data_IF_000092185998
#
_entry.id   IF_000092185998
#
_cell.length_a   1.000
_cell.length_b   1.000
_cell.length_c   1.000
_cell.angle_alpha   90.00
_cell.angle_beta   90.00
_cell.angle_gamma   90.00
#
_symmetry.space_group_name_H-M   'P 1'
#
loop_
_entity.id
_entity.type
_entity.pdbx_description
1 polymer ?
#
# COMPACT_ATOMS: atom_id res chain seq x y z
N UNK A 1 -25.36 -10.48 22.48
CA UNK A 1 -24.69 -11.74 21.87
C UNK A 1 -23.59 -12.24 22.41
N UNK A 2 -23.50 -13.88 22.95
CA UNK A 2 -22.17 -14.49 22.29
C UNK A 2 -22.33 -14.90 21.18
N UNK A 3 -21.28 -14.51 20.11
CA UNK A 3 -20.58 -15.30 18.98
C UNK A 3 -21.14 -16.74 19.16
N UNK A 4 -21.51 -17.47 18.49
CA UNK A 4 -21.90 -18.75 18.12
C UNK A 4 -19.94 -18.87 17.91
N UNK A 5 -19.57 -20.13 19.19
CA UNK A 5 -18.26 -20.97 19.09
C UNK A 5 -18.11 -21.38 17.40
N UNK A 6 -17.07 -21.19 16.48
CA UNK A 6 -16.93 -21.32 15.39
C UNK A 6 -16.10 -23.03 15.84
N UNK A 7 -16.89 -23.66 14.38
CA UNK A 7 -16.47 -25.55 14.95
C UNK A 7 -15.38 -25.71 14.23
N UNK A 8 -14.26 -25.66 13.73
CA UNK A 8 -13.13 -25.62 13.19
C UNK A 8 -12.90 -27.22 12.28
N UNK A 9 -13.83 -28.28 12.88
CA UNK A 9 -14.12 -29.58 12.58
C UNK A 9 -14.54 -29.40 11.09
N UNK A 10 -15.62 -28.87 11.02
CA UNK A 10 -16.49 -28.65 9.59
C UNK A 10 -16.59 -27.29 8.83
N UNK A 11 -15.92 -26.57 9.42
CA UNK A 11 -16.01 -25.11 8.90
C UNK A 11 -14.32 -25.24 7.74
N UNK A 12 -14.73 -23.66 6.70
CA UNK A 12 -14.17 -23.74 5.43
C UNK A 12 -12.64 -23.40 6.24
N UNK A 13 -11.45 -23.27 5.37
CA UNK A 13 -10.83 -22.19 5.51
C UNK A 13 -10.41 -20.74 5.72
N UNK A 14 -11.66 -20.60 4.94
CA UNK A 14 -11.54 -19.43 4.33
C UNK A 14 -13.05 -18.40 5.73
N UNK A 15 -14.00 -19.24 6.62
CA UNK A 15 -14.65 -19.17 7.65
C UNK A 15 -13.62 -18.70 8.28
N UNK A 16 -12.89 -19.80 8.79
CA UNK A 16 -11.90 -19.81 9.74
C UNK A 16 -10.72 -18.69 9.87
N UNK A 17 -10.80 -18.55 8.72
CA UNK A 17 -9.56 -17.29 8.27
C UNK A 17 -10.11 -16.23 9.28
N UNK A 18 -11.48 -15.91 8.00
CA UNK A 18 -12.26 -14.56 8.23
C UNK A 18 -12.52 -14.18 10.51
N UNK A 19 -13.13 -15.70 10.87
CA UNK A 19 -13.33 -15.61 12.31
C UNK A 19 -11.82 -14.93 13.32
N UNK A 20 -10.89 -15.38 12.68
CA UNK A 20 -9.44 -15.33 13.09
C UNK A 20 -8.81 -13.38 12.83
N UNK A 21 -9.35 -13.14 11.40
CA UNK A 21 -9.00 -11.72 11.34
C UNK A 21 -10.33 -10.72 12.00
N UNK A 22 -10.92 -11.01 12.05
CA UNK A 22 -12.52 -10.46 13.02
C UNK A 22 -12.41 -10.46 14.32
N UNK A 23 -11.20 -11.34 15.10
CA UNK A 23 -11.61 -11.49 16.34
C UNK A 23 -13.03 -12.58 16.83
N UNK A 24 -13.27 -13.27 16.05
CA UNK A 24 -14.54 -14.57 16.70
C UNK A 24 -13.97 -15.07 17.29
N UNK A 25 -12.36 -15.63 17.08
CA UNK A 25 -11.84 -17.05 17.44
C UNK A 25 -10.41 -16.45 17.24
N UNK A 26 -9.35 -17.29 17.94
CA UNK A 26 -8.06 -16.76 17.86
C UNK A 26 -7.23 -17.89 17.07
N UNK A 27 -5.74 -17.96 16.32
CA UNK A 27 -5.21 -18.81 16.13
C UNK A 27 -4.45 -19.42 16.95
N UNK A 28 -4.49 -19.20 18.19
CA UNK A 28 -4.22 -20.14 19.56
C UNK A 28 -4.98 -21.30 19.77
N UNK A 29 -6.58 -20.67 19.58
CA UNK A 29 -7.57 -21.69 19.58
C UNK A 29 -7.50 -22.68 18.33
N UNK A 30 -7.03 -22.65 17.16
CA UNK A 30 -7.18 -23.54 16.36
C UNK A 30 -5.83 -24.33 16.14
N UNK A 31 -4.85 -24.02 16.54
CA UNK A 31 -3.96 -24.53 17.14
C UNK A 31 -4.26 -25.68 17.88
N UNK A 32 -4.92 -25.36 18.98
CA UNK A 32 -5.08 -25.88 19.98
C UNK A 32 -6.30 -26.92 20.18
N UNK A 33 -7.17 -26.68 18.85
CA UNK A 33 -8.02 -27.56 17.85
C UNK A 33 -7.15 -28.80 17.12
N UNK A 34 -6.09 -28.07 16.19
CA UNK A 34 -5.47 -29.07 15.67
C UNK A 34 -4.53 -30.00 16.48
N UNK A 35 -4.16 -29.76 17.83
CA UNK A 35 -3.34 -30.64 18.44
C UNK A 35 -3.71 -31.55 18.98
N UNK A 36 -5.39 -31.87 19.39
CA UNK A 36 -6.27 -32.22 20.06
C UNK A 36 -7.21 -33.05 19.26
N UNK A 37 -7.45 -33.37 17.59
CA UNK A 37 -8.19 -33.60 17.15
C UNK A 37 -7.77 -34.22 15.94
N UNK A 38 -6.50 -34.31 15.53
CA UNK A 38 -5.84 -34.96 14.44
C UNK A 38 -6.16 -35.06 13.04
N UNK A 39 -7.54 -35.11 12.37
CA UNK A 39 -8.15 -35.12 11.31
C UNK A 39 -9.10 -33.30 10.55
N UNK A 40 -8.69 -33.67 9.81
CA UNK A 40 -9.62 -32.51 8.98
C UNK A 40 -8.32 -31.72 9.08
N UNK A 41 -7.07 -31.40 8.69
CA UNK A 41 -5.58 -30.97 8.86
C UNK A 41 -6.03 -29.86 7.62
N UNK A 42 -6.63 -30.42 6.05
CA UNK A 42 -7.17 -29.20 4.65
C UNK A 42 -6.95 -28.34 5.46
N UNK A 43 -8.28 -27.81 5.67
CA UNK A 43 -9.05 -26.37 5.90
C UNK A 43 -8.60 -25.68 7.09
N UNK A 44 -8.01 -26.14 8.08
CA UNK A 44 -7.26 -25.63 9.23
C UNK A 44 -5.65 -25.47 9.03
N UNK A 45 -4.87 -26.39 7.99
CA UNK A 45 -3.60 -25.54 7.58
C UNK A 45 -3.61 -24.81 6.49
N UNK A 46 -4.97 -24.76 5.77
CA UNK A 46 -4.84 -23.96 4.40
C UNK A 46 -5.29 -22.41 5.58
N UNK A 47 -6.48 -22.58 6.56
CA UNK A 47 -6.50 -20.93 6.99
C UNK A 47 -5.38 -20.51 7.29
N UNK A 48 -4.76 -21.41 8.36
CA UNK A 48 -2.93 -20.93 8.75
C UNK A 48 -2.40 -20.28 7.63
N UNK A 49 -2.19 -20.88 6.40
CA UNK A 49 -1.51 -20.17 5.32
C UNK A 49 -2.22 -18.92 4.84
N UNK A 50 -3.40 -18.96 4.54
CA UNK A 50 -3.91 -17.73 4.46
C UNK A 50 -3.79 -16.42 5.36
N UNK A 51 -3.79 -17.06 6.65
CA UNK A 51 -3.32 -15.65 8.00
C UNK A 51 -1.18 -15.41 7.23
N UNK A 52 -0.94 -16.34 7.13
CA UNK A 52 0.68 -16.11 7.24
C UNK A 52 0.82 -15.35 5.80
N UNK A 53 0.10 -15.62 4.77
CA UNK A 53 -0.15 -14.57 3.43
C UNK A 53 -0.33 -13.08 3.97
N UNK A 54 -1.68 -13.00 4.92
CA UNK A 54 -2.40 -11.99 5.34
C UNK A 54 -1.55 -10.70 5.93
N UNK A 55 -1.02 -11.38 7.37
CA UNK A 55 0.41 -10.81 7.60
C UNK A 55 1.34 -10.54 7.15
N UNK A 56 2.09 -11.25 6.26
CA UNK A 56 2.93 -10.83 5.53
C UNK A 56 2.68 -9.56 4.32
N UNK A 57 1.02 -9.41 3.87
CA UNK A 57 0.57 -8.34 3.25
C UNK A 57 0.35 -7.14 4.20
N UNK A 58 0.01 -7.26 4.95
CA UNK A 58 -0.06 -6.11 6.42
C UNK A 58 1.01 -5.99 6.95
N UNK A 59 2.74 -6.55 6.53
CA UNK A 59 3.97 -6.09 7.07
C UNK A 59 4.49 -5.44 5.76
N UNK A 60 4.08 -5.58 4.76
CA UNK A 60 4.57 -4.99 3.29
C UNK A 60 3.95 -3.70 3.51
N UNK A 61 2.54 -3.19 3.35
CA UNK A 61 2.00 -2.30 3.49
C UNK A 61 2.31 -1.42 4.44
N UNK A 62 2.57 -2.02 6.21
CA UNK A 62 3.15 -1.00 7.28
C UNK A 62 4.84 -0.46 6.55
N UNK A 63 5.17 -1.59 6.63
CA UNK A 63 6.76 -1.17 5.37
C UNK A 63 6.32 0.05 4.61
N UNK A 64 6.10 -0.22 3.47
CA UNK A 64 5.48 0.43 2.22
C UNK A 64 5.02 1.98 2.85
N UNK A 65 4.09 2.65 3.69
CA UNK A 65 3.87 3.38 4.91
C UNK A 65 4.80 4.21 5.57
N UNK A 66 5.30 3.19 6.13
CA UNK A 66 6.29 4.04 6.32
C UNK A 66 7.25 4.70 5.80
N UNK A 67 7.55 3.91 4.87
CA UNK A 67 8.70 4.59 3.82
C UNK A 67 8.05 6.19 3.70
N UNK A 68 7.23 5.95 2.58
CA UNK A 68 6.07 7.14 2.45
C UNK A 68 6.08 8.36 3.20
N UNK A 69 5.79 7.85 4.80
CA UNK A 69 5.80 9.15 5.50
C UNK A 69 7.14 9.68 6.35
N UNK A 70 8.12 8.50 6.00
CA UNK A 70 9.74 9.13 6.53
C UNK A 70 10.28 10.20 5.07
N UNK A 71 9.66 10.02 3.98
CA UNK A 71 9.71 10.86 2.68
C UNK A 71 9.56 12.04 2.95
N UNK A 72 8.02 11.67 3.20
CA UNK A 72 6.93 13.39 3.34
C UNK A 72 7.62 14.37 4.69
N UNK A 73 8.17 13.39 5.48
CA UNK A 73 8.44 14.08 7.39
C UNK A 73 9.18 15.50 7.06
N UNK A 74 10.06 15.94 6.27
CA UNK A 74 10.56 17.13 6.52
C UNK A 74 9.58 17.86 5.26
N UNK A 75 8.76 17.77 4.37
CA UNK A 75 8.11 18.23 3.62
C UNK A 75 6.72 19.05 4.39
N UNK A 76 5.86 17.95 5.37
CA UNK A 76 5.00 17.99 6.44
C UNK A 76 5.66 19.41 7.58
N UNK A 77 6.95 19.26 7.92
CA UNK A 77 7.32 19.89 8.83
C UNK A 77 7.54 21.45 8.33
N UNK A 78 7.63 21.86 6.99
CA UNK A 78 7.62 22.87 6.35
C UNK A 78 6.53 23.39 5.97
N UNK A 79 5.36 22.56 5.84
CA UNK A 79 4.22 22.64 5.24
C UNK A 79 3.28 23.26 6.67
N UNK A 80 3.74 22.29 7.80
CA UNK A 80 3.13 22.90 9.35
C UNK A 80 3.90 24.50 10.25
N UNK A 81 4.92 24.72 9.01
CA UNK A 81 5.74 26.53 9.48
C UNK A 81 4.95 27.62 8.34
N UNK A 82 3.90 26.85 7.80
CA UNK A 82 2.66 27.90 6.88
C UNK A 82 3.45 28.06 5.43
N UNK A 83 4.29 27.33 4.78
CA UNK A 83 5.00 27.40 3.55
C UNK A 83 4.58 27.24 2.86
N UNK A 84 4.28 27.44 1.65
CA UNK A 84 3.81 26.93 0.03
C UNK A 84 4.15 25.84 0.13
N UNK A 85 3.31 24.74 -0.33
CA UNK A 85 3.83 23.76 -1.41
C UNK A 85 4.86 23.86 -2.30
N UNK A 86 4.83 25.35 -3.72
CA UNK A 86 5.47 25.28 -4.49
C UNK A 86 6.78 25.98 -3.90
N UNK A 87 6.98 27.10 -2.51
CA UNK A 87 8.04 27.18 -2.23
C UNK A 87 8.68 25.90 -1.95
N UNK A 88 8.23 25.33 -1.24
CA UNK A 88 9.35 24.14 -0.82
C UNK A 88 9.65 23.40 -2.04
N UNK A 89 8.97 23.12 -3.62
CA UNK A 89 9.88 22.75 -4.46
C UNK A 89 10.19 23.16 -5.22
N UNK A 90 10.38 24.43 -5.18
CA UNK A 90 10.80 25.89 -5.93
C UNK A 90 12.55 25.18 -6.59
N UNK A 91 13.31 24.53 -4.73
CA UNK A 91 14.67 24.67 -5.64
C UNK A 91 14.56 23.36 -6.47
N UNK A 92 13.57 22.47 -6.75
CA UNK A 92 13.73 21.14 -7.36
C UNK A 92 13.29 21.75 -8.57
N UNK A 93 12.38 22.67 -8.69
CA UNK A 93 11.32 23.03 -10.17
C UNK A 93 12.78 23.60 -10.96
N UNK A 94 13.48 24.63 -10.13
CA UNK A 94 14.56 25.72 -10.94
C UNK A 94 15.94 24.71 -11.43
N UNK A 95 16.33 23.55 -10.50
CA UNK A 95 17.30 22.54 -11.05
C UNK A 95 16.96 21.45 -12.60
N UNK A 96 15.31 21.46 -12.15
CA UNK A 96 14.74 20.74 -13.82
C UNK A 96 14.67 21.83 -14.71
N UNK A 97 14.07 23.08 -14.43
CA UNK A 97 14.30 24.37 -15.86
C UNK A 97 15.78 24.61 -16.19
N UNK A 98 16.41 24.70 -14.92
CA UNK A 98 18.11 24.73 -15.86
C UNK A 98 18.82 23.88 -16.53
N UNK A 99 18.52 22.33 -16.11
CA UNK A 99 19.26 21.17 -17.14
C UNK A 99 18.07 21.28 -18.46
N UNK A 100 17.05 21.18 -18.55
CA UNK A 100 16.44 21.61 -19.96
C UNK A 100 16.33 22.53 -20.27
N UNK A 101 17.03 24.05 -20.17
CA UNK A 101 17.21 25.06 -20.51
C UNK A 101 19.03 25.10 -21.28
N UNK A 102 19.58 23.85 -20.64
CA UNK A 102 20.86 23.75 -21.41
C UNK A 102 20.43 22.39 -22.57
N UNK A 103 19.61 22.36 -22.88
CA UNK A 103 19.28 21.57 -24.12
C UNK A 103 18.56 22.23 -24.85
N UNK A 104 18.64 23.93 -24.92
CA UNK A 104 17.64 24.41 -25.88
C UNK A 104 16.00 24.37 -25.24
N UNK A 105 15.73 24.11 -24.26
CA UNK A 105 15.06 23.93 -23.48
C UNK A 105 14.05 24.63 -22.48
N UNK A 106 13.20 26.09 -23.03
CA UNK A 106 12.99 26.84 -22.20
C UNK A 106 11.31 26.53 -21.48
N UNK A 107 11.37 25.72 -20.05
CA UNK A 107 9.91 24.97 -19.69
C UNK A 107 10.13 26.33 -18.42
N UNK A 108 8.53 26.55 -18.07
CA UNK A 108 7.90 27.13 -16.65
C UNK A 108 7.62 26.13 -15.85
N UNK A 109 7.60 26.45 -14.39
CA UNK A 109 7.62 25.51 -13.33
C UNK A 109 6.38 24.73 -13.59
N UNK A 110 5.36 24.91 -13.92
CA UNK A 110 4.17 24.36 -13.92
C UNK A 110 4.56 23.40 -15.14
N UNK A 111 5.02 23.64 -16.47
CA UNK A 111 5.35 22.98 -17.83
C UNK A 111 6.37 21.43 -17.05
N UNK A 112 7.26 22.17 -16.45
CA UNK A 112 7.91 21.00 -15.62
C UNK A 112 7.49 20.53 -14.69
N UNK A 113 6.22 20.46 -13.81
CA UNK A 113 5.28 19.60 -12.99
C UNK A 113 4.37 18.78 -13.76
N UNK A 114 4.31 19.42 -15.06
CA UNK A 114 3.36 18.41 -16.30
C UNK A 114 4.22 16.99 -16.41
N UNK A 115 5.12 17.93 -17.06
CA UNK A 115 6.33 16.48 -17.75
C UNK A 115 6.94 15.48 -16.28
N UNK A 116 7.43 15.69 -15.29
CA UNK A 116 7.51 14.98 -14.07
C UNK A 116 6.14 14.08 -13.77
N UNK A 117 5.09 14.78 -14.00
CA UNK A 117 3.72 13.64 -13.96
C UNK A 117 3.71 12.53 -15.01
N UNK A 118 3.57 13.31 -16.11
CA UNK A 118 3.36 12.12 -17.42
C UNK A 118 4.58 11.62 -16.95
N UNK A 119 5.99 11.53 -16.76
CA UNK A 119 7.16 10.26 -16.20
C UNK A 119 6.66 9.64 -15.39
N UNK A 120 6.06 10.09 -14.13
CA UNK A 120 5.98 9.14 -12.90
C UNK A 120 4.39 8.79 -13.30
N UNK A 121 3.90 8.94 -13.95
CA UNK A 121 2.47 8.33 -14.81
C UNK A 121 3.13 7.12 -15.30
N UNK A 122 4.31 6.80 -16.03
CA UNK A 122 4.52 5.91 -16.90
C UNK A 122 5.68 4.80 -16.41
N UNK A 123 6.28 5.62 -15.40
CA UNK A 123 6.96 4.68 -14.18
C UNK A 123 5.90 3.77 -13.38
N UNK A 124 5.01 4.63 -13.06
CA UNK A 124 3.55 3.61 -12.00
C UNK A 124 3.20 2.47 -13.16
N UNK A 125 3.02 2.83 -14.63
CA UNK A 125 2.14 1.29 -15.31
C UNK A 125 2.99 0.53 -15.27
N UNK A 126 4.45 0.86 -15.02
CA UNK A 126 5.33 0.03 -15.41
C UNK A 126 5.56 -0.61 -14.12
N UNK A 127 5.44 -0.47 -13.01
CA UNK A 127 5.46 -0.64 -11.45
C UNK A 127 4.70 -1.86 -11.05
N UNK A 128 3.26 -1.40 -11.69
CA UNK A 128 1.76 -1.76 -11.42
C UNK A 128 0.79 -3.07 -12.28
N UNK A 129 1.56 -2.48 -13.50
CA UNK A 129 1.15 -3.34 -15.08
C UNK A 129 -0.30 -2.66 -15.28
N UNK A 130 -0.59 -1.78 -14.43
CA UNK A 130 -2.12 -1.08 -14.41
C UNK A 130 -1.90 -0.02 -15.27
N UNK A 131 -2.95 0.34 -16.20
CA UNK A 131 -2.97 1.99 -16.90
C UNK A 131 -3.22 2.59 -15.77
N UNK A 132 -2.50 4.10 -16.49
CA UNK A 132 -2.74 5.36 -15.46
C UNK A 132 -3.89 5.97 -16.53
N UNK A 133 -5.21 6.46 -15.76
CA UNK A 133 -6.21 6.61 -17.24
C UNK A 133 -5.70 8.22 -17.56
N UNK A 134 -5.72 8.39 -18.48
CA UNK A 134 -5.72 9.38 -19.61
C UNK A 134 -5.78 11.36 -18.84
N UNK A 135 -4.79 11.60 -18.71
CA UNK A 135 -4.68 13.12 -18.21
C UNK A 135 -5.51 14.20 -18.83
N UNK A 136 -5.16 13.66 -20.07
CA UNK A 136 -6.15 14.24 -21.56
C UNK A 136 -7.58 14.02 -21.87
N UNK A 137 -8.49 14.38 -20.95
CA UNK A 137 -9.96 14.73 -21.71
C UNK A 137 -9.81 14.76 -23.20
N UNK A 138 -9.95 13.93 -24.17
CA UNK A 138 -10.20 14.24 -25.82
C UNK A 138 -11.21 14.77 -26.32
N UNK A 139 -10.89 16.16 -26.40
CA UNK A 139 -11.43 17.41 -26.84
C UNK A 139 -12.53 17.15 -28.07
#
# INVERSE_FOLDING_TARGET
MKKAKIDFGVETAETIFNAIIHGETTQTALYGFMNRVGTNKRNTTKALEMLREHKLRLKRNARAARTIRSTLKPYSAELAKGRDVIEIIQPVLTAWRLFYAKQGIGLMNDQVLLLKMVEAAGELERLTGELVPDMATTG
#
